data_IF_645328241267
#
_entry.id   IF_645328241267
#
_cell.length_a   1.000
_cell.length_b   1.000
_cell.length_c   1.000
_cell.angle_alpha   90.00
_cell.angle_beta   90.00
_cell.angle_gamma   90.00
#
_symmetry.space_group_name_H-M   'P 1'
#
loop_
_entity.id
_entity.type
_entity.pdbx_description
1 polymer ?
#
# COMPACT_ATOMS: atom_id res chain seq x y z
N UNK A 1 24.50 -1.97 -19.84
CA UNK A 1 23.28 -3.17 -20.30
C UNK A 1 23.04 -3.79 -19.20
N UNK A 2 22.79 -3.11 -18.48
CA UNK A 2 21.94 -3.79 -17.15
C UNK A 2 20.53 -3.01 -17.01
N UNK A 3 19.73 -1.79 -17.67
CA UNK A 3 18.77 -1.72 -17.41
C UNK A 3 17.52 -2.18 -17.58
N UNK A 4 17.00 -3.14 -18.65
CA UNK A 4 15.98 -3.31 -19.56
C UNK A 4 15.78 -5.32 -18.51
N UNK A 5 16.61 -5.55 -17.65
CA UNK A 5 15.86 -7.15 -16.94
C UNK A 5 15.57 -6.60 -16.15
N UNK A 6 16.17 -5.46 -15.44
CA UNK A 6 15.35 -4.78 -13.68
C UNK A 6 13.72 -4.69 -13.74
N UNK A 7 13.29 -3.71 -15.23
CA UNK A 7 12.23 -3.94 -15.82
C UNK A 7 10.84 -4.55 -15.77
N UNK A 8 11.68 -5.96 -16.51
CA UNK A 8 11.21 -6.98 -16.80
C UNK A 8 10.50 -7.67 -15.52
N UNK A 9 11.39 -7.68 -14.58
CA UNK A 9 11.16 -8.16 -13.21
C UNK A 9 9.77 -7.44 -11.99
N UNK A 10 10.12 -6.13 -12.05
CA UNK A 10 9.33 -5.10 -11.88
C UNK A 10 7.61 -5.31 -12.26
N UNK A 11 7.77 -5.97 -13.68
CA UNK A 11 6.35 -6.02 -13.60
C UNK A 11 5.62 -7.63 -13.51
N UNK A 12 6.65 -8.64 -13.03
CA UNK A 12 6.47 -9.71 -12.46
C UNK A 12 5.24 -9.85 -10.75
N UNK A 13 6.31 -9.00 -10.42
CA UNK A 13 6.16 -8.99 -8.86
C UNK A 13 4.47 -8.15 -8.49
N UNK A 14 4.27 -7.47 -9.83
CA UNK A 14 3.03 -6.58 -9.87
C UNK A 14 1.61 -7.63 -10.40
N UNK A 15 1.36 -8.56 -10.59
CA UNK A 15 1.24 -9.80 -11.37
C UNK A 15 0.45 -10.58 -10.88
N UNK A 16 -0.63 -10.52 -10.15
CA UNK A 16 -1.89 -11.13 -9.69
C UNK A 16 -1.93 -12.83 -10.30
N UNK A 17 -1.57 -13.83 -9.74
CA UNK A 17 -0.98 -14.70 -10.31
C UNK A 17 -1.71 -16.26 -9.05
N UNK A 18 -1.62 -15.74 -7.53
CA UNK A 18 -1.74 -16.49 -6.78
C UNK A 18 -3.13 -16.69 -5.88
N UNK A 19 -3.75 -17.68 -5.88
CA UNK A 19 -5.25 -18.03 -5.32
C UNK A 19 -5.31 -18.04 -3.79
N UNK A 20 -6.46 -17.46 -3.34
CA UNK A 20 -6.32 -16.56 -1.83
C UNK A 20 -5.63 -17.95 -0.95
N UNK A 21 -5.78 -19.15 -1.12
CA UNK A 21 -5.50 -20.52 -0.10
C UNK A 21 -3.82 -20.76 -0.75
N UNK A 22 -3.04 -20.77 -1.22
CA UNK A 22 -1.66 -20.00 -1.60
C UNK A 22 -0.99 -19.14 -0.95
N UNK A 23 -1.88 -18.18 -1.29
CA UNK A 23 -1.82 -16.48 -0.22
C UNK A 23 -1.71 -17.29 1.38
N UNK A 24 -3.08 -17.58 1.91
CA UNK A 24 -2.74 -17.73 3.39
C UNK A 24 -1.86 -18.49 4.10
N UNK A 25 -1.19 -20.01 2.60
CA UNK A 25 -0.39 -20.64 3.24
C UNK A 25 0.85 -20.18 3.14
N UNK A 26 1.00 -19.15 2.13
CA UNK A 26 2.56 -18.67 2.31
C UNK A 26 3.11 -17.60 3.28
N UNK A 27 1.63 -16.84 3.86
CA UNK A 27 1.58 -15.94 5.06
C UNK A 27 1.42 -16.71 6.35
N UNK A 28 1.04 -17.94 6.34
CA UNK A 28 0.86 -18.69 7.37
C UNK A 28 -0.37 -18.12 8.85
N UNK A 29 -1.81 -17.72 7.45
CA UNK A 29 -3.14 -17.75 8.41
C UNK A 29 -4.04 -18.60 7.47
N UNK A 30 -5.40 -18.52 8.20
CA UNK A 30 -6.36 -18.95 6.95
C UNK A 30 -6.51 -18.30 6.63
N UNK A 31 -7.60 -18.75 5.24
CA UNK A 31 -8.25 -17.96 4.16
C UNK A 31 -9.72 -17.33 5.03
N UNK A 32 -9.86 -17.73 6.02
CA UNK A 32 -10.90 -16.54 6.90
C UNK A 32 -10.32 -15.26 7.17
N UNK A 33 -9.14 -15.09 7.77
CA UNK A 33 -8.26 -14.35 8.42
C UNK A 33 -7.70 -13.34 7.39
N UNK A 34 -7.68 -14.43 5.90
CA UNK A 34 -7.13 -13.31 4.74
C UNK A 34 -8.46 -12.66 3.70
N UNK A 35 -9.57 -13.04 4.02
CA UNK A 35 -10.68 -12.54 4.08
C UNK A 35 -11.58 -11.28 4.54
N UNK A 36 -11.23 -11.07 6.47
CA UNK A 36 -10.93 -10.42 6.71
C UNK A 36 -10.20 -8.92 6.96
N UNK A 37 -9.06 -9.43 6.03
CA UNK A 37 -8.06 -8.50 5.61
C UNK A 37 -8.41 -7.89 4.93
N UNK A 38 -9.17 -8.42 3.88
CA UNK A 38 -9.85 -7.81 2.60
C UNK A 38 -11.23 -7.03 3.00
N UNK A 39 -11.91 -7.60 3.86
CA UNK A 39 -13.12 -6.76 4.57
C UNK A 39 -12.96 -5.58 4.71
N UNK A 40 -11.79 -5.60 5.67
CA UNK A 40 -11.32 -4.25 6.56
C UNK A 40 -10.69 -3.47 5.63
N UNK A 41 -10.38 -4.39 4.22
CA UNK A 41 -9.68 -2.71 3.24
C UNK A 41 -8.12 -2.75 3.73
N UNK A 42 -7.64 -3.78 4.25
CA UNK A 42 -6.14 -3.82 4.02
C UNK A 42 -5.11 -4.06 2.97
N UNK A 43 -5.97 -5.27 1.93
CA UNK A 43 -6.06 -5.52 0.41
C UNK A 43 -6.89 -5.63 -0.74
N UNK A 44 -7.00 -5.10 -1.46
CA UNK A 44 -7.80 -5.36 -2.76
C UNK A 44 -7.04 -6.26 -3.44
N UNK A 45 -7.59 -7.98 -3.72
CA UNK A 45 -6.86 -8.43 -4.54
C UNK A 45 -7.61 -8.28 -6.12
N UNK A 46 -6.95 -8.66 -7.33
CA UNK A 46 -7.01 -8.53 -8.22
C UNK A 46 -8.42 -9.77 -8.91
N UNK A 47 -9.28 -9.62 -9.15
CA UNK A 47 -10.63 -10.21 -9.58
C UNK A 47 -10.13 -10.90 -11.27
N UNK A 48 -10.26 -11.98 -11.25
CA UNK A 48 -10.70 -12.67 -12.84
C UNK A 48 -12.03 -13.60 -12.42
N UNK A 49 -13.10 -12.97 -13.14
CA UNK A 49 -14.15 -13.73 -12.72
C UNK A 49 -14.49 -13.84 -12.09
N UNK A 50 -14.80 -15.16 -10.92
CA UNK A 50 -15.73 -15.28 -9.93
C UNK A 50 -13.76 -15.03 -8.58
N UNK A 51 -12.78 -15.37 -9.43
CA UNK A 51 -11.69 -15.75 -8.82
C UNK A 51 -11.45 -14.63 -8.39
N UNK A 52 -10.38 -14.91 -7.04
CA UNK A 52 -9.23 -13.70 -6.49
C UNK A 52 -7.94 -14.08 -6.46
N UNK A 53 -7.05 -13.52 -7.33
CA UNK A 53 -5.75 -12.96 -6.96
C UNK A 53 -4.90 -12.53 -6.79
N UNK A 54 -4.06 -12.89 -6.06
CA UNK A 54 -3.14 -11.70 -5.32
C UNK A 54 -1.52 -11.62 -5.99
N UNK A 55 -0.62 -10.93 -6.25
CA UNK A 55 0.19 -10.48 -6.48
C UNK A 55 1.55 -10.62 -5.44
N UNK A 56 2.82 -10.86 -6.04
CA UNK A 56 3.94 -11.03 -4.98
C UNK A 56 3.81 -10.07 -3.98
N UNK A 57 3.71 -9.02 -5.07
CA UNK A 57 3.80 -7.61 -4.13
C UNK A 57 2.68 -7.92 -2.83
N UNK A 58 1.37 -8.08 -2.89
CA UNK A 58 0.44 -8.51 -2.07
C UNK A 58 0.60 -9.41 -1.01
N UNK A 59 1.42 -10.58 -1.45
CA UNK A 59 2.17 -11.37 0.00
C UNK A 59 2.75 -11.01 0.94
N UNK A 60 3.90 -9.87 -0.09
CA UNK A 60 4.75 -9.36 0.93
C UNK A 60 3.82 -8.28 1.81
N UNK A 61 2.95 -7.83 1.48
CA UNK A 61 2.37 -6.61 1.99
C UNK A 61 1.57 -7.49 3.13
N UNK A 62 0.95 -8.79 3.06
CA UNK A 62 -0.16 -9.28 4.38
C UNK A 62 1.08 -9.92 5.23
N UNK A 63 2.46 -9.91 4.37
CA UNK A 63 3.11 -10.64 5.54
C UNK A 63 3.48 -9.65 6.84
N UNK A 64 3.69 -8.44 6.12
CA UNK A 64 3.93 -7.10 7.06
C UNK A 64 2.83 -6.91 7.96
N UNK A 65 1.62 -7.02 7.04
CA UNK A 65 0.31 -7.02 7.67
C UNK A 65 0.12 -7.85 9.29
N UNK A 66 -0.02 -9.33 8.68
CA UNK A 66 0.45 -10.10 9.96
C UNK A 66 1.15 -9.90 10.76
N UNK A 67 2.61 -9.39 10.74
CA UNK A 67 3.75 -9.00 11.75
C UNK A 67 2.94 -7.76 12.71
N UNK A 68 2.23 -6.84 12.27
CA UNK A 68 1.87 -6.10 13.12
C UNK A 68 0.81 -6.33 13.83
N UNK A 69 -0.01 -7.02 13.50
CA UNK A 69 -0.91 -7.74 14.16
C UNK A 69 -0.42 -8.93 14.91
N UNK A 70 0.37 -9.49 15.12
CA UNK A 70 0.62 -11.09 15.70
C UNK A 70 1.83 -10.62 16.75
N UNK A 71 2.51 -9.91 16.08
CA UNK A 71 4.18 -9.10 16.96
C UNK A 71 4.00 -7.64 17.87
N UNK A 72 3.63 -6.90 17.04
CA UNK A 72 3.44 -5.58 17.35
C UNK A 72 1.86 -5.34 17.96
N UNK A 73 1.09 -6.18 18.09
CA UNK A 73 0.03 -6.43 19.14
C UNK A 73 -0.89 -5.09 18.48
N UNK A 74 -0.95 -4.45 17.21
CA UNK A 74 -1.71 -3.54 16.42
C UNK A 74 -3.11 -4.39 16.19
N UNK A 75 -4.24 -3.46 16.53
CA UNK A 75 -5.43 -3.80 15.61
C UNK A 75 -4.99 -3.46 14.42
N UNK A 76 -6.58 -4.24 13.71
CA UNK A 76 -6.63 -3.51 11.95
C UNK A 76 -6.94 -2.34 11.82
N UNK A 77 -7.61 -1.52 13.06
CA UNK A 77 -8.08 -0.49 12.47
C UNK A 77 -7.07 0.70 13.00
N UNK A 78 -6.42 0.00 13.81
CA UNK A 78 -4.83 0.98 14.75
C UNK A 78 -4.06 0.97 12.82
N UNK A 79 -3.78 -0.12 12.43
CA UNK A 79 -3.00 -0.27 11.57
C UNK A 79 -3.53 0.53 10.50
N UNK A 80 -4.30 0.57 9.84
CA UNK A 80 -5.47 1.42 8.52
C UNK A 80 -4.99 3.31 9.50
N UNK A 81 -5.22 3.42 10.70
CA UNK A 81 -4.75 4.75 10.99
C UNK A 81 -4.03 5.14 11.21
N UNK A 82 -2.23 4.00 11.03
CA UNK A 82 -1.08 4.56 11.34
C UNK A 82 -0.75 4.77 9.85
N UNK A 83 -1.06 4.07 9.06
CA UNK A 83 -1.27 4.34 7.56
C UNK A 83 -1.68 5.50 7.15
N UNK A 84 -2.48 6.13 7.38
CA UNK A 84 -2.61 7.54 7.36
C UNK A 84 -1.64 8.55 7.64
N UNK A 85 -1.25 8.33 8.53
CA UNK A 85 0.27 9.06 8.87
C UNK A 85 2.02 8.69 8.46
N UNK A 86 1.94 7.56 8.33
CA UNK A 86 3.09 7.07 8.20
C UNK A 86 3.29 5.83 7.36
N UNK A 87 4.04 5.63 6.24
CA UNK A 87 4.58 4.49 5.48
C UNK A 87 4.57 3.63 6.20
N UNK A 88 4.21 2.55 5.40
CA UNK A 88 4.57 0.72 5.98
C UNK A 88 5.70 0.69 6.73
N UNK A 89 6.92 1.04 6.08
CA UNK A 89 8.49 0.78 6.51
C UNK A 89 8.82 2.01 7.91
N UNK A 90 8.17 2.66 8.49
CA UNK A 90 8.60 3.30 9.36
C UNK A 90 7.90 2.40 10.41
N UNK A 91 6.16 2.39 10.12
CA UNK A 91 5.87 1.44 11.10
C UNK A 91 6.38 0.12 11.63
N UNK A 92 7.23 -0.58 10.52
CA UNK A 92 7.59 -1.97 10.47
C UNK A 92 8.89 -2.17 10.89
N UNK A 93 9.62 -0.54 10.76
CA UNK A 93 11.11 -0.50 11.61
C UNK A 93 11.99 -1.30 10.45
N UNK A 94 11.43 -1.50 9.11
CA UNK A 94 12.21 -2.02 8.02
C UNK A 94 13.82 -1.21 7.52
N UNK A 95 14.52 -2.67 7.93
CA UNK A 95 16.06 -2.53 7.35
C UNK A 95 16.43 -1.56 6.19
N UNK A 96 17.59 -0.79 5.90
CA UNK A 96 18.07 -0.04 4.61
C UNK A 96 17.66 -1.28 2.97
N UNK A 97 18.29 -2.38 3.64
CA UNK A 97 18.45 -3.79 2.55
C UNK A 97 16.90 -3.92 2.25
N UNK A 98 16.15 -4.21 3.37
CA UNK A 98 14.66 -4.49 2.82
C UNK A 98 13.98 -3.37 2.08
N UNK A 99 14.04 -2.21 2.74
CA UNK A 99 13.83 -0.68 1.61
C UNK A 99 14.27 -0.97 0.11
N UNK A 100 15.37 -0.76 0.35
CA UNK A 100 16.13 -0.76 -1.03
C UNK A 100 15.42 -1.56 -2.11
N UNK A 101 14.79 -2.87 -1.57
CA UNK A 101 14.17 -3.71 -2.62
C UNK A 101 12.87 -4.31 -2.65
N UNK A 102 11.67 -2.88 -1.64
CA UNK A 102 10.76 -2.54 -1.44
C UNK A 102 9.84 -2.11 -2.78
N UNK A 103 9.33 -2.39 -3.48
CA UNK A 103 8.20 -1.96 -4.96
C UNK A 103 7.33 -0.73 -3.56
N UNK A 104 6.66 -0.94 -2.55
CA UNK A 104 5.98 0.42 -2.14
C UNK A 104 7.39 1.46 -1.48
N UNK A 105 8.37 0.68 -1.50
CA UNK A 105 9.54 2.18 -1.00
C UNK A 105 10.30 3.06 -2.25
N UNK A 106 10.18 1.97 -3.32
CA UNK A 106 10.81 2.53 -4.70
C UNK A 106 9.84 2.97 -5.03
N UNK A 107 8.21 2.84 -5.49
CA UNK A 107 7.13 3.62 -6.45
C UNK A 107 6.67 4.85 -5.48
N UNK A 108 6.92 5.29 -5.07
CA UNK A 108 6.87 6.38 -4.05
C UNK A 108 5.73 7.12 -4.66
N UNK A 109 4.90 7.21 -6.06
CA UNK A 109 3.71 7.66 -6.94
C UNK A 109 2.36 7.48 -5.63
N UNK A 110 2.29 6.59 -5.03
CA UNK A 110 0.99 6.33 -4.39
C UNK A 110 1.16 5.63 -3.00
N UNK A 111 0.15 5.81 -1.96
CA UNK A 111 0.04 4.72 -0.88
C UNK A 111 -1.49 3.92 -1.35
N UNK A 112 -0.77 2.58 -1.18
CA UNK A 112 -1.92 1.42 -1.55
C UNK A 112 -2.96 1.48 -0.92
N UNK A 113 -4.11 2.29 -0.89
CA UNK A 113 -5.62 2.76 -0.22
C UNK A 113 -5.88 3.41 -1.73
N UNK A 114 -4.92 4.34 -2.49
CA UNK A 114 -4.85 5.13 -3.20
C UNK A 114 -5.09 4.82 -4.92
N UNK A 115 -5.15 3.38 -4.98
CA UNK A 115 -5.06 2.98 -6.62
C UNK A 115 -6.80 2.38 -6.71
N UNK A 116 -7.83 2.86 -5.69
CA UNK A 116 -9.51 2.35 -5.84
C UNK A 116 -9.48 3.89 -6.42
N UNK A 117 -9.89 3.96 -7.80
CA UNK A 117 -10.76 4.64 -8.50
C UNK A 117 -12.14 5.63 -8.32
N UNK A 118 -12.32 5.38 -7.75
CA UNK A 118 -13.42 5.78 -6.88
C UNK A 118 -13.90 7.41 -6.30
N UNK A 119 -12.23 7.66 -5.67
CA UNK A 119 -12.87 8.82 -4.73
C UNK A 119 -12.52 10.47 -5.70
N UNK A 120 -11.24 9.98 -6.34
CA UNK A 120 -11.18 11.32 -7.75
C UNK A 120 -11.77 10.83 -9.04
N UNK A 121 -12.97 11.51 -8.75
CA UNK A 121 -14.02 12.44 -9.66
C UNK A 121 -13.25 13.65 -9.93
N UNK A 122 -12.46 13.30 -11.09
CA UNK A 122 -11.69 14.80 -12.16
C UNK A 122 -13.20 14.90 -12.49
N UNK A 123 -13.92 15.55 -11.77
CA UNK A 123 -14.92 17.08 -12.57
C UNK A 123 -14.41 17.54 -13.77
N UNK A 124 -14.28 17.88 -14.61
CA UNK A 124 -13.52 18.74 -15.73
C UNK A 124 -13.77 20.03 -14.73
N UNK A 125 -12.65 20.40 -14.84
CA UNK A 125 -12.33 21.87 -13.67
C UNK A 125 -12.08 22.28 -12.47
N UNK A 126 -11.80 21.20 -11.55
CA UNK A 126 -11.15 20.90 -10.25
C UNK A 126 -9.83 20.45 -10.24
N UNK A 127 -8.99 21.66 -9.78
CA UNK A 127 -7.31 21.41 -9.97
C UNK A 127 -6.73 20.77 -8.51
N UNK A 128 -6.04 20.23 -8.65
CA UNK A 128 -5.56 19.50 -7.66
C UNK A 128 -5.23 20.18 -6.04
N UNK A 129 -4.99 21.50 -6.26
CA UNK A 129 -5.29 22.30 -5.32
C UNK A 129 -6.30 22.71 -4.33
N UNK A 130 -7.19 22.55 -4.62
CA UNK A 130 -8.73 22.66 -4.07
C UNK A 130 -9.66 21.75 -3.50
N UNK A 131 -8.59 20.40 -3.82
CA UNK A 131 -9.00 19.03 -3.43
C UNK A 131 -8.89 19.03 -1.74
N UNK A 132 -10.13 18.41 -0.98
CA UNK A 132 -10.17 18.30 0.50
C UNK A 132 -9.00 17.33 0.30
N UNK A 133 -8.50 16.11 -0.47
CA UNK A 133 -7.53 15.12 0.15
C UNK A 133 -6.03 16.06 -0.05
N UNK A 134 -5.77 17.00 -1.32
CA UNK A 134 -4.81 17.39 -0.83
C UNK A 134 -4.43 18.54 -0.45
N UNK A 135 -5.48 19.57 0.36
CA UNK A 135 -5.58 20.20 1.50
C UNK A 135 -5.18 19.57 2.84
N UNK A 136 -6.15 18.66 3.09
CA UNK A 136 -5.62 17.74 4.32
C UNK A 136 -4.08 17.34 4.25
N UNK A 137 -3.63 16.90 3.22
CA UNK A 137 -2.20 16.94 3.47
C UNK A 137 -0.71 18.14 3.26
N UNK A 138 -1.57 18.88 2.87
CA UNK A 138 -0.53 20.03 2.96
C UNK A 138 -0.92 20.75 3.84
N UNK A 139 -2.06 20.75 4.71
CA UNK A 139 -1.81 21.90 6.09
C UNK A 139 -1.02 21.58 7.23
N UNK A 140 0.06 20.48 6.85
CA UNK A 140 1.59 20.69 7.89
C UNK A 140 3.27 20.91 7.85
N UNK A 141 2.85 21.77 6.76
CA UNK A 141 3.96 22.50 6.39
C UNK A 141 3.96 24.42 6.01
N UNK A 142 3.47 24.80 7.45
CA UNK A 142 4.12 26.01 7.70
C UNK A 142 5.64 26.27 7.86
N UNK A 143 7.10 26.37 7.32
CA UNK A 143 7.79 27.16 7.20
C UNK A 143 7.65 28.64 6.94
N UNK A 144 7.72 29.58 7.83
CA UNK A 144 7.27 31.01 8.57
C UNK A 144 7.92 32.09 6.94
N UNK A 145 7.02 33.43 6.53
CA UNK A 145 7.33 34.05 5.44
C UNK A 145 8.33 34.10 5.74
N UNK A 146 9.22 34.11 4.58
CA UNK A 146 10.30 35.27 4.89
C UNK A 146 9.92 36.67 4.35
N UNK A 147 10.49 37.91 4.76
CA UNK A 147 10.33 39.21 4.17
C UNK A 147 10.81 39.52 2.97
N UNK A 148 9.88 39.89 2.25
CA UNK A 148 10.50 40.55 0.82
C UNK A 148 10.61 41.96 1.19
N UNK A 149 11.75 42.56 0.92
CA UNK A 149 12.27 44.49 1.32
C UNK A 149 11.00 44.83 0.32
#
# INVERSE_FOLDING_TARGET
>A
MKTTEKAKEIGKEAMALYPIGIVAELIGITDQTLRLYEKHGLIKPARRNKNRYYSENDVKWLTCVRDLIHRKKISIEGIKKLLEYAPCWEITDCSQDKRAVCSAYIDKGKPCWEMNKTICKRESGKVCDECVVYLARNSKTKPEKRPKG
#
